data_IF_232927458745
#
_entry.id   IF_232927458745
#
_cell.length_a   1.000
_cell.length_b   1.000
_cell.length_c   1.000
_cell.angle_alpha   90.00
_cell.angle_beta   90.00
_cell.angle_gamma   90.00
#
_symmetry.space_group_name_H-M   'P 1'
#
loop_
_entity.id
_entity.type
_entity.pdbx_description
1 polymer ?
#
# COMPACT_ATOMS: atom_id res chain seq x y z
N UNK A 1 9.38 17.76 -9.71
CA UNK A 1 9.02 16.36 -9.40
C UNK A 1 10.34 15.55 -8.68
N UNK A 2 10.88 14.98 -7.82
CA UNK A 2 11.99 14.06 -7.65
C UNK A 2 11.67 12.93 -8.41
N UNK A 3 12.53 12.50 -9.58
CA UNK A 3 12.47 11.72 -10.71
C UNK A 3 12.05 10.51 -10.29
N UNK A 4 12.18 10.25 -9.00
CA UNK A 4 12.04 8.63 -8.64
C UNK A 4 10.30 8.77 -8.79
N UNK A 5 9.79 9.34 -8.21
CA UNK A 5 8.56 9.83 -8.09
C UNK A 5 7.77 9.30 -9.55
N UNK A 6 8.08 10.42 -10.32
CA UNK A 6 7.63 10.79 -11.45
C UNK A 6 7.84 9.87 -12.20
N UNK A 7 8.24 8.77 -12.33
CA UNK A 7 8.34 7.60 -13.31
C UNK A 7 7.21 6.52 -12.56
N UNK A 8 6.51 7.07 -11.43
CA UNK A 8 5.71 5.75 -11.03
C UNK A 8 4.12 5.75 -10.78
N UNK A 9 4.19 7.49 -10.62
CA UNK A 9 2.56 7.74 -10.28
C UNK A 9 2.04 7.71 -12.18
N UNK A 10 0.83 7.05 -11.90
CA UNK A 10 -0.32 7.16 -13.10
C UNK A 10 -1.96 7.27 -12.40
N UNK A 11 -3.01 7.87 -12.93
CA UNK A 11 -3.62 8.33 -12.89
C UNK A 11 -4.89 6.75 -13.40
N UNK A 12 -5.53 6.23 -12.74
CA UNK A 12 -6.49 5.42 -12.78
C UNK A 12 -7.70 5.14 -11.69
N UNK A 13 -9.11 4.17 -12.07
CA UNK A 13 -9.93 3.89 -11.13
C UNK A 13 -10.36 2.65 -11.34
N UNK A 14 -10.56 1.68 -10.15
CA UNK A 14 -11.05 0.51 -10.08
C UNK A 14 -12.46 0.72 -8.93
N UNK A 15 -13.24 -0.68 -9.63
CA UNK A 15 -14.63 -0.94 -8.79
C UNK A 15 -15.34 -2.18 -8.46
N UNK A 16 -15.82 -2.21 -7.64
CA UNK A 16 -16.43 -3.54 -7.24
C UNK A 16 -17.52 -3.77 -6.68
N UNK A 17 -18.74 -4.67 -6.67
CA UNK A 17 -19.87 -5.00 -6.08
C UNK A 17 -20.00 -5.73 -5.81
N UNK A 18 -20.31 -6.08 -3.84
CA UNK A 18 -20.24 -6.89 -3.07
C UNK A 18 -21.72 -7.40 -2.66
N UNK A 19 -21.95 -8.60 -2.95
CA UNK A 19 -23.18 -9.42 -2.56
C UNK A 19 -23.09 -10.11 -1.28
N UNK A 20 -24.38 -10.96 -0.91
CA UNK A 20 -24.30 -11.78 0.26
C UNK A 20 -23.89 -12.77 -0.54
N UNK A 21 -23.15 -14.16 -0.10
CA UNK A 21 -23.04 -15.16 -0.17
C UNK A 21 -22.84 -15.88 0.68
N UNK A 22 -23.87 -17.47 -0.02
CA UNK A 22 -24.15 -18.35 1.35
C UNK A 22 -22.78 -19.54 1.10
N UNK A 23 -22.62 -20.72 2.07
CA UNK A 23 -21.48 -21.71 2.14
C UNK A 23 -20.70 -21.01 3.00
N UNK A 24 -19.86 -22.17 3.66
CA UNK A 24 -18.07 -21.41 4.38
C UNK A 24 -17.40 -21.42 3.79
N UNK A 25 -17.02 -21.58 2.41
CA UNK A 25 -15.50 -22.20 1.51
C UNK A 25 -15.86 -21.29 0.11
N UNK A 26 -16.36 -20.08 0.25
CA UNK A 26 -16.44 -18.96 -0.44
C UNK A 26 -16.51 -17.60 0.34
N UNK A 27 -15.64 -16.48 -0.78
CA UNK A 27 -16.02 -15.03 -0.35
C UNK A 27 -14.20 -15.00 0.20
N UNK A 28 -14.37 -13.75 1.17
CA UNK A 28 -12.99 -13.57 1.79
C UNK A 28 -13.06 -14.80 2.73
N UNK A 29 -12.05 -15.66 2.97
CA UNK A 29 -11.46 -16.67 3.27
C UNK A 29 -10.88 -16.22 4.33
N UNK A 30 -9.39 -15.84 3.80
CA UNK A 30 -8.91 -15.25 5.17
C UNK A 30 -8.58 -13.30 5.23
N UNK A 31 -7.97 -12.65 6.01
CA UNK A 31 -7.47 -11.13 6.00
C UNK A 31 -6.40 -11.15 6.68
N UNK A 32 -5.77 -10.25 6.55
CA UNK A 32 -4.72 -9.60 7.94
C UNK A 32 -4.36 -8.55 7.15
N UNK A 33 -4.15 -7.43 8.22
CA UNK A 33 -4.53 -6.38 8.18
C UNK A 33 -2.85 -5.56 9.04
N UNK A 34 -1.99 -4.59 8.59
CA UNK A 34 -1.00 -4.50 9.35
C UNK A 34 -0.47 -3.04 9.21
N UNK A 35 0.24 -2.06 10.36
CA UNK A 35 0.56 -0.89 10.21
C UNK A 35 2.38 -0.83 10.67
N UNK A 36 3.39 -0.29 10.37
CA UNK A 36 4.30 0.13 11.11
C UNK A 36 4.54 1.60 10.76
N UNK A 37 4.04 2.80 12.18
CA UNK A 37 4.51 3.56 12.15
C UNK A 37 6.20 4.28 12.51
N UNK A 38 6.78 3.09 12.82
CA UNK A 38 8.50 3.51 12.56
C UNK A 38 8.69 4.29 11.93
N UNK A 39 8.53 4.04 10.73
CA UNK A 39 9.48 4.62 9.71
C UNK A 39 8.44 5.60 9.14
N UNK A 40 7.33 6.74 9.81
CA UNK A 40 6.39 7.40 9.07
C UNK A 40 6.91 7.96 8.00
N UNK A 41 7.92 8.93 8.33
CA UNK A 41 9.00 9.47 7.37
C UNK A 41 9.19 9.35 6.20
N UNK A 42 9.17 7.69 5.69
CA UNK A 42 9.99 7.45 5.04
C UNK A 42 8.86 7.98 3.03
N UNK A 43 7.66 8.19 3.30
CA UNK A 43 7.00 8.66 2.47
C UNK A 43 5.74 9.58 2.96
N UNK A 44 5.98 11.03 2.58
CA UNK A 44 5.27 11.82 3.33
C UNK A 44 4.48 13.14 1.94
N UNK A 45 3.85 13.54 2.60
CA UNK A 45 3.45 15.01 2.03
C UNK A 45 3.34 15.90 2.89
N UNK A 46 4.39 16.97 3.50
CA UNK A 46 5.46 17.56 4.49
C UNK A 46 3.71 19.01 4.76
N UNK A 47 3.64 18.92 4.05
CA UNK A 47 2.33 20.45 4.15
C UNK A 47 0.80 20.21 3.30
N UNK A 48 -0.12 21.06 3.89
CA UNK A 48 -1.72 20.85 3.23
C UNK A 48 -2.39 19.92 4.71
N UNK A 49 -1.90 19.57 5.63
CA UNK A 49 -2.75 18.52 6.53
C UNK A 49 -2.74 19.46 7.82
N UNK A 50 -2.80 19.28 8.75
CA UNK A 50 -3.32 19.88 10.18
C UNK A 50 -2.28 20.33 10.69
N UNK A 51 -1.12 19.92 10.58
CA UNK A 51 0.21 20.17 11.27
C UNK A 51 1.15 21.56 10.49
N UNK A 52 0.79 21.48 8.97
CA UNK A 52 1.53 22.66 8.47
C UNK A 52 -0.12 22.90 7.63
N UNK A 53 -1.04 23.71 7.82
CA UNK A 53 -1.92 24.35 6.95
C UNK A 53 -0.99 24.88 5.60
N UNK A 54 -2.21 24.58 4.70
CA UNK A 54 -1.83 25.37 3.34
C UNK A 54 -2.02 27.14 3.83
N UNK A 55 -0.96 27.86 3.15
CA UNK A 55 -1.09 28.85 3.78
C UNK A 55 -0.31 29.87 2.54
N UNK A 56 -0.81 31.09 2.00
CA UNK A 56 0.15 32.14 1.27
C UNK A 56 1.46 32.19 1.81
N UNK A 57 2.46 31.91 1.11
CA UNK A 57 3.90 31.90 0.93
C UNK A 57 4.62 30.63 1.17
N UNK A 58 3.95 29.59 1.24
CA UNK A 58 4.27 28.14 1.39
C UNK A 58 4.56 27.74 0.37
N UNK A 59 6.00 26.99 0.49
CA UNK A 59 6.64 26.03 -0.40
C UNK A 59 5.26 24.98 -1.45
N UNK A 60 5.31 25.46 -2.92
CA UNK A 60 4.48 24.25 -2.87
C UNK A 60 5.34 22.74 -3.13
N UNK A 61 6.23 23.12 -3.52
CA UNK A 61 6.90 21.77 -3.10
C UNK A 61 6.91 21.02 -2.28
N UNK A 62 6.79 21.36 -0.85
CA UNK A 62 5.79 20.51 0.51
C UNK A 62 4.68 20.19 0.02
N UNK A 63 3.93 20.23 -0.60
CA UNK A 63 2.73 20.21 -0.77
C UNK A 63 2.62 18.65 -2.19
N UNK A 64 3.89 18.09 -1.99
CA UNK A 64 4.28 17.21 -3.25
C UNK A 64 4.34 16.14 -2.12
N UNK A 65 4.46 14.81 -2.90
CA UNK A 65 5.02 13.65 -2.47
C UNK A 65 6.35 13.89 -2.29
N UNK A 66 7.47 13.31 -1.14
CA UNK A 66 8.65 13.11 -1.09
C UNK A 66 8.84 11.66 -0.38
N UNK A 67 10.07 11.39 -1.31
CA UNK A 67 10.37 9.82 -0.60
C UNK A 67 11.97 9.42 -0.19
N UNK A 68 12.14 9.57 1.14
CA UNK A 68 13.31 10.10 1.77
C UNK A 68 14.11 9.04 1.05
N UNK A 69 14.35 7.67 1.71
CA UNK A 69 15.18 6.60 1.18
C UNK A 69 14.08 5.32 0.54
N UNK A 70 13.97 5.46 -0.72
CA UNK A 70 13.02 3.84 -1.83
C UNK A 70 13.80 2.94 -1.62
N UNK A 71 14.52 2.69 -1.24
CA UNK A 71 15.11 1.26 -1.26
C UNK A 71 15.01 0.69 0.04
N UNK A 72 14.95 1.47 1.50
CA UNK A 72 14.03 1.44 2.82
C UNK A 72 12.50 1.09 2.33
N UNK A 73 11.89 1.83 1.74
CA UNK A 73 10.54 1.45 1.48
C UNK A 73 9.89 0.26 0.94
N UNK A 74 11.03 -0.05 -0.40
CA UNK A 74 10.70 -1.23 -0.96
C UNK A 74 10.90 -2.41 0.21
N UNK A 75 12.31 -2.76 0.66
CA UNK A 75 12.50 -3.46 1.45
C UNK A 75 11.55 -4.16 2.49
N UNK A 76 11.16 -2.85 3.23
CA UNK A 76 9.50 -2.97 4.25
C UNK A 76 8.61 -3.31 3.61
N UNK A 77 8.10 -2.81 2.34
CA UNK A 77 7.27 -2.85 1.90
C UNK A 77 6.92 -4.81 1.22
N UNK A 78 8.14 -5.12 1.21
CA UNK A 78 7.98 -6.77 0.93
C UNK A 78 7.87 -7.40 1.59
N UNK A 79 8.79 -7.17 3.39
CA UNK A 79 8.76 -7.82 4.73
C UNK A 79 7.32 -7.68 4.70
N UNK A 80 6.38 -6.76 4.75
CA UNK A 80 5.27 -6.25 5.51
C UNK A 80 3.93 -7.25 3.93
N UNK A 81 3.98 -7.27 3.12
CA UNK A 81 3.04 -7.55 2.06
C UNK A 81 3.46 -9.77 2.67
N UNK A 82 4.80 -9.86 2.84
CA UNK A 82 5.04 -11.65 3.01
C UNK A 82 4.14 -11.48 4.16
N UNK A 83 4.24 -10.84 5.12
CA UNK A 83 3.78 -11.54 6.68
C UNK A 83 2.09 -10.91 6.55
N UNK A 84 2.09 -10.13 6.05
CA UNK A 84 0.56 -10.20 5.49
C UNK A 84 -0.13 -11.18 4.81
N UNK A 85 0.24 -11.49 3.88
CA UNK A 85 -0.08 -12.18 2.81
C UNK A 85 0.19 -13.99 3.16
N UNK A 86 1.08 -14.60 4.67
CA UNK A 86 1.50 -14.77 5.11
C UNK A 86 0.41 -16.08 6.56
N UNK A 87 0.08 -14.53 7.00
CA UNK A 87 -0.90 -14.47 8.15
C UNK A 87 -2.37 -14.89 7.05
N UNK A 88 -2.89 -14.25 6.30
CA UNK A 88 -4.06 -13.97 5.58
C UNK A 88 -4.25 -15.82 5.13
N UNK A 89 -3.27 -16.31 4.59
CA UNK A 89 -2.93 -17.71 3.53
C UNK A 89 -3.44 -18.90 5.18
N UNK A 90 -2.65 -18.59 6.13
CA UNK A 90 -2.61 -18.96 7.33
C UNK A 90 -4.43 -19.18 8.33
N UNK A 91 -5.08 -17.96 8.00
CA UNK A 91 -6.10 -17.53 8.36
C UNK A 91 -7.23 -18.34 7.74
N UNK A 92 -6.97 -18.44 6.49
CA UNK A 92 -7.49 -19.05 5.27
C UNK A 92 -7.60 -20.40 5.21
N UNK A 93 -6.46 -21.18 6.11
CA UNK A 93 -6.53 -22.74 6.03
C UNK A 93 -5.83 -23.14 4.87
N UNK A 94 -5.31 -22.16 3.72
CA UNK A 94 -5.11 -22.34 2.44
C UNK A 94 -3.50 -21.93 2.04
N UNK A 95 -3.37 -23.23 1.28
CA UNK A 95 -1.36 -23.12 1.17
C UNK A 95 -1.04 -22.03 -0.37
N UNK A 96 0.17 -22.22 0.00
CA UNK A 96 0.42 -20.64 -1.37
C UNK A 96 0.01 -21.78 -2.84
N UNK A 97 0.42 -22.82 -3.06
CA UNK A 97 0.32 -23.26 -3.88
C UNK A 97 -1.19 -23.85 -4.31
N UNK A 98 -2.32 -23.86 -3.65
CA UNK A 98 -3.91 -23.81 -3.52
C UNK A 98 -4.01 -22.18 -4.26
N UNK A 99 -3.55 -21.63 -4.72
CA UNK A 99 -3.58 -19.89 -4.80
C UNK A 99 -3.18 -19.91 -6.68
N UNK A 100 -5.06 -19.75 -6.93
CA UNK A 100 -4.45 -20.01 -8.80
C UNK A 100 -4.19 -18.46 -9.29
N UNK A 101 -4.07 -17.56 -8.50
CA UNK A 101 -3.85 -15.76 -8.83
C UNK A 101 -3.51 -15.39 -7.52
N UNK A 102 -2.06 -14.48 -7.97
CA UNK A 102 -1.86 -13.57 -6.80
C UNK A 102 -1.99 -12.12 -7.66
N UNK A 103 -2.78 -10.95 -6.86
CA UNK A 103 -2.89 -9.77 -7.10
C UNK A 103 -2.05 -9.01 -6.56
N UNK A 104 -0.92 -8.55 -6.28
CA UNK A 104 -0.38 -8.12 -5.32
C UNK A 104 -0.51 -5.87 -5.96
N UNK A 105 -0.46 -5.12 -4.99
CA UNK A 105 -0.48 -3.65 -5.09
C UNK A 105 0.64 -3.89 -6.39
N UNK A 106 0.98 -2.82 -7.32
CA UNK A 106 1.78 -3.26 -8.16
C UNK A 106 2.55 -1.37 -8.30
N UNK A 107 3.45 -1.60 -7.59
CA UNK A 107 4.34 -0.23 -6.83
C UNK A 107 5.38 -0.38 -8.37
N UNK A 108 6.18 -1.47 -8.62
CA UNK A 108 6.69 -1.78 -9.60
C UNK A 108 7.21 -2.61 -10.12
N UNK A 109 7.82 -2.96 -10.98
CA UNK A 109 8.09 -4.72 -11.66
C UNK A 109 9.45 -4.68 -11.33
N UNK A 110 10.57 -4.01 -10.59
CA UNK A 110 11.63 -4.19 -10.48
C UNK A 110 11.91 -4.85 -9.42
#
# INVERSE_FOLDING_TARGET
AERASAVLFADAAGALVIGPCEGPDRGILGASVDSDGSRYRLIQIPAGGSNIPFQSGLDLGQTRMTMTDGREVFAKAVEMMTDCSTSALAAAGVRPQDVDRFVPHQANAR
#
